data_IF_582983913974
#
_entry.id   IF_582983913974
#
_cell.length_a   1.000
_cell.length_b   1.000
_cell.length_c   1.000
_cell.angle_alpha   90.00
_cell.angle_beta   90.00
_cell.angle_gamma   90.00
#
_symmetry.space_group_name_H-M   'P 1'
#
loop_
_entity.id
_entity.type
_entity.pdbx_description
1 polymer ?
#
# COMPACT_ATOMS: atom_id res chain seq x y z
N UNK A 1 -27.84 22.17 3.31
CA UNK A 1 -26.94 21.29 2.63
C UNK A 1 -25.46 22.57 2.53
N UNK A 2 -24.37 21.71 3.06
CA UNK A 2 -23.57 23.35 2.67
C UNK A 2 -22.88 23.40 1.22
N UNK A 3 -23.59 24.23 0.90
CA UNK A 3 -23.20 25.12 -0.45
C UNK A 3 -21.58 25.10 -0.81
N UNK A 4 -20.78 24.72 0.51
CA UNK A 4 -19.28 24.32 0.32
C UNK A 4 -18.92 22.94 -0.48
N UNK A 5 -17.98 23.53 -1.73
CA UNK A 5 -17.49 22.70 -2.62
C UNK A 5 -15.76 21.99 -1.71
N UNK A 6 -15.64 20.98 -1.29
CA UNK A 6 -14.22 20.52 -1.06
C UNK A 6 -13.38 20.41 -2.31
N UNK A 7 -11.80 20.98 -1.81
CA UNK A 7 -10.80 20.79 -2.69
C UNK A 7 -10.15 19.59 -2.29
N UNK A 8 -9.84 18.44 -3.13
CA UNK A 8 -9.24 17.59 -2.81
C UNK A 8 -7.60 17.67 -3.82
N UNK A 9 -6.65 17.40 -3.34
CA UNK A 9 -5.43 16.99 -4.21
C UNK A 9 -4.58 15.38 -3.56
N UNK A 10 -4.54 14.68 -4.80
CA UNK A 10 -4.27 14.11 -5.17
C UNK A 10 -2.62 13.73 -5.41
N UNK A 11 -1.62 13.40 -4.75
CA UNK A 11 -0.22 13.50 -4.99
C UNK A 11 0.21 12.07 -5.31
N UNK A 12 1.27 11.90 -6.23
CA UNK A 12 1.81 11.02 -6.61
C UNK A 12 3.51 11.53 -7.25
N UNK A 13 4.69 10.27 -7.48
CA UNK A 13 5.92 11.33 -7.61
C UNK A 13 5.53 11.90 -9.17
N UNK A 14 5.28 10.87 -10.14
CA UNK A 14 5.43 11.32 -11.74
C UNK A 14 3.70 12.20 -12.07
N UNK A 15 3.05 12.40 -11.22
CA UNK A 15 1.52 12.54 -12.05
C UNK A 15 1.05 12.48 -13.29
N UNK A 16 1.11 10.72 -13.45
CA UNK A 16 0.88 10.38 -14.91
C UNK A 16 0.17 9.01 -15.03
N UNK A 17 -0.24 8.73 -14.17
CA UNK A 17 -1.27 7.48 -13.67
C UNK A 17 -2.15 7.59 -12.31
N UNK A 18 -1.47 7.05 -10.98
CA UNK A 18 -2.36 6.38 -10.02
C UNK A 18 -3.05 8.32 -9.54
N UNK A 19 -2.08 8.94 -9.83
CA UNK A 19 -3.32 10.31 -9.14
C UNK A 19 -4.14 11.16 -10.30
N UNK A 20 -3.87 10.63 -11.20
CA UNK A 20 -5.05 11.21 -12.76
C UNK A 20 -5.82 10.16 -12.42
N UNK A 21 -5.60 9.11 -12.51
CA UNK A 21 -7.09 8.01 -11.89
C UNK A 21 -7.78 8.55 -10.94
N UNK A 22 -7.35 9.39 -10.03
CA UNK A 22 -7.97 9.29 -8.62
C UNK A 22 -8.51 10.94 -9.08
N UNK A 23 -8.00 12.09 -9.92
CA UNK A 23 -8.42 12.97 -10.12
C UNK A 23 -10.05 12.95 -10.78
N UNK A 24 -10.35 12.48 -12.29
CA UNK A 24 -10.71 12.13 -12.56
C UNK A 24 -11.72 11.26 -12.46
N UNK A 25 -11.71 9.93 -11.18
CA UNK A 25 -12.62 9.24 -10.84
C UNK A 25 -13.55 10.12 -9.73
N UNK A 26 -12.66 10.87 -8.45
CA UNK A 26 -13.35 12.09 -7.92
C UNK A 26 -14.18 13.31 -7.84
N UNK A 27 -13.59 13.91 -9.05
CA UNK A 27 -14.73 14.78 -10.24
C UNK A 27 -15.70 14.17 -10.88
N UNK A 28 -16.10 13.14 -11.44
CA UNK A 28 -16.90 12.13 -11.47
C UNK A 28 -18.19 12.24 -10.30
N UNK A 29 -18.05 11.13 -9.42
CA UNK A 29 -18.28 10.61 -8.43
C UNK A 29 -18.76 11.40 -6.93
N UNK A 30 -17.80 12.51 -7.19
CA UNK A 30 -18.07 14.00 -5.87
C UNK A 30 -18.81 14.63 -6.35
N UNK A 31 -19.13 15.29 -8.20
CA UNK A 31 -20.23 15.94 -8.21
C UNK A 31 -20.06 17.30 -7.69
N UNK A 32 -20.63 18.10 -7.98
CA UNK A 32 -20.98 19.34 -6.93
C UNK A 32 -20.13 19.33 -5.58
N UNK A 33 -20.21 18.61 -5.01
CA UNK A 33 -19.77 18.13 -3.41
C UNK A 33 -18.43 18.53 -3.55
N UNK A 34 -17.22 18.13 -4.40
CA UNK A 34 -15.86 18.13 -4.61
C UNK A 34 -15.12 18.92 -6.19
N UNK A 35 -14.51 19.38 -5.80
CA UNK A 35 -13.46 19.47 -6.68
C UNK A 35 -12.05 18.84 -6.76
N UNK A 36 -11.34 17.90 -7.24
CA UNK A 36 -9.86 16.96 -7.44
C UNK A 36 -9.27 17.38 -8.43
N UNK A 37 -7.89 17.52 -7.97
CA UNK A 37 -6.90 17.80 -8.85
C UNK A 37 -5.95 16.90 -8.26
N UNK A 38 -4.66 16.70 -9.09
CA UNK A 38 -3.42 15.97 -8.90
C UNK A 38 -2.48 16.55 -9.32
N UNK A 39 -1.36 16.10 -8.44
CA UNK A 39 0.09 16.88 -8.96
C UNK A 39 0.97 15.96 -8.63
N UNK A 40 2.62 16.65 -8.81
CA UNK A 40 3.34 15.13 -8.21
C UNK A 40 4.50 16.08 -7.84
N UNK A 41 5.38 15.20 -7.39
CA UNK A 41 6.78 15.94 -6.80
C UNK A 41 7.94 15.94 -8.06
N UNK A 42 8.04 14.89 -8.75
CA UNK A 42 8.55 14.84 -9.86
C UNK A 42 7.76 14.85 -11.36
N UNK A 43 6.97 15.76 -11.86
CA UNK A 43 5.98 15.66 -12.99
C UNK A 43 6.73 14.67 -14.01
N UNK A 44 6.19 13.70 -15.05
CA UNK A 44 7.04 13.34 -16.36
C UNK A 44 6.69 14.12 -17.02
N UNK A 45 6.04 15.07 -17.42
CA UNK A 45 5.69 15.57 -18.15
C UNK A 45 4.15 15.22 -19.14
N UNK A 46 4.01 14.42 -18.83
CA UNK A 46 2.99 13.47 -19.65
C UNK A 46 1.93 12.49 -18.89
N UNK A 47 0.54 12.33 -19.46
CA UNK A 47 -0.14 11.71 -18.57
C UNK A 47 -0.14 10.71 -19.38
N UNK A 48 -0.13 9.05 -18.74
CA UNK A 48 0.16 7.83 -18.91
C UNK A 48 -1.51 7.52 -19.94
N UNK A 49 -1.16 6.91 -21.09
CA UNK A 49 -2.45 6.42 -22.15
C UNK A 49 -3.09 5.60 -21.63
N UNK A 50 -2.63 4.54 -20.90
CA UNK A 50 -3.26 3.77 -20.38
C UNK A 50 -4.12 3.56 -18.96
N UNK A 51 -3.73 5.29 -18.54
CA UNK A 51 -4.35 5.84 -17.45
C UNK A 51 -6.33 6.02 -18.26
N UNK A 52 -5.98 7.01 -19.02
CA UNK A 52 -6.91 7.52 -20.37
C UNK A 52 -7.72 6.21 -20.32
N UNK A 53 -7.27 5.52 -21.59
CA UNK A 53 -7.72 4.24 -21.83
C UNK A 53 -8.99 4.20 -20.95
N UNK A 54 -8.28 3.45 -19.32
CA UNK A 54 -8.75 2.55 -18.49
C UNK A 54 -9.76 3.70 -18.15
N UNK A 55 -9.74 4.85 -17.69
CA UNK A 55 -11.12 5.91 -17.70
C UNK A 55 -11.98 6.02 -18.74
N UNK A 56 -11.91 5.84 -19.66
CA UNK A 56 -12.56 6.28 -20.65
C UNK A 56 -13.33 4.82 -20.84
N UNK A 57 -13.15 4.06 -20.69
CA UNK A 57 -13.62 2.50 -20.64
C UNK A 57 -14.43 2.02 -19.35
N UNK A 58 -13.96 2.68 -18.30
CA UNK A 58 -14.96 3.04 -16.98
C UNK A 58 -15.78 4.03 -16.65
N UNK A 59 -16.14 4.97 -17.95
CA UNK A 59 -17.21 6.04 -18.23
C UNK A 59 -16.45 7.30 -17.70
N UNK A 60 -15.21 7.30 -17.17
CA UNK A 60 -14.81 8.43 -16.29
C UNK A 60 -14.20 9.37 -17.53
N UNK A 61 -14.47 10.76 -17.21
CA UNK A 61 -13.81 11.84 -18.04
C UNK A 61 -12.07 11.50 -18.29
N UNK A 62 -11.60 11.73 -19.70
CA UNK A 62 -10.59 11.53 -19.94
C UNK A 62 -9.53 12.89 -20.64
N UNK A 63 -9.88 14.14 -20.58
CA UNK A 63 -9.90 15.13 -21.05
C UNK A 63 -9.45 15.82 -19.81
N UNK A 64 -9.09 17.04 -20.43
CA UNK A 64 -8.26 18.22 -19.48
C UNK A 64 -6.84 17.84 -18.52
N UNK A 65 -6.58 16.68 -18.20
CA UNK A 65 -5.83 16.15 -17.77
C UNK A 65 -4.41 16.81 -18.40
N UNK A 66 -3.30 16.86 -17.26
CA UNK A 66 -1.81 17.07 -17.36
C UNK A 66 -0.93 16.71 -16.50
N UNK A 67 0.35 16.48 -16.53
CA UNK A 67 1.03 15.73 -15.75
C UNK A 67 1.92 17.47 -15.23
N UNK A 68 1.68 17.80 -13.83
CA UNK A 68 2.61 19.14 -13.39
C UNK A 68 2.82 19.17 -11.79
N UNK A 69 3.44 19.85 -11.49
CA UNK A 69 4.60 20.09 -10.37
C UNK A 69 3.81 20.07 -9.31
N UNK A 70 3.31 20.19 -8.10
CA UNK A 70 2.84 20.32 -7.09
C UNK A 70 2.80 21.43 -6.33
N UNK A 71 3.93 22.27 -6.94
CA UNK A 71 4.44 23.63 -6.06
C UNK A 71 3.55 24.67 -6.82
N UNK A 72 2.90 24.48 -7.98
CA UNK A 72 2.04 25.14 -8.21
C UNK A 72 0.67 25.03 -7.54
N UNK A 73 0.20 24.31 -6.49
CA UNK A 73 -0.64 24.09 -5.65
C UNK A 73 -0.25 25.05 -3.94
N UNK A 74 0.99 25.43 -4.08
CA UNK A 74 1.68 25.73 -2.80
C UNK A 74 1.92 27.42 -3.23
N UNK A 75 1.65 28.44 -4.03
CA UNK A 75 1.43 29.49 -4.14
C UNK A 75 0.79 30.28 -3.96
N UNK A 76 1.03 31.61 -3.52
CA UNK A 76 -0.20 32.90 -3.35
C UNK A 76 -1.26 32.32 -4.72
N UNK A 77 -2.67 32.51 -4.34
CA UNK A 77 -4.06 32.36 -5.00
C UNK A 77 -3.98 30.99 -5.98
N UNK A 78 -3.46 30.16 -5.57
CA UNK A 78 -3.66 28.76 -5.41
C UNK A 78 -5.14 28.14 -5.05
N UNK A 79 -5.75 27.33 -5.80
CA UNK A 79 -6.82 26.93 -5.01
C UNK A 79 -6.27 26.12 -3.31
N UNK A 80 -7.27 26.64 -2.54
CA UNK A 80 -7.06 25.97 -1.00
C UNK A 80 -7.44 24.44 -0.90
N UNK A 81 -6.46 23.92 -0.82
CA UNK A 81 -7.05 22.41 -0.18
C UNK A 81 -7.63 21.80 0.95
N UNK A 82 -8.76 21.16 0.99
CA UNK A 82 -9.34 20.82 2.29
C UNK A 82 -8.73 19.28 2.59
N UNK A 83 -8.56 18.95 1.34
CA UNK A 83 -7.81 17.19 1.29
C UNK A 83 -6.47 16.95 1.06
N UNK A 84 -5.53 16.48 1.23
CA UNK A 84 -4.52 15.77 0.39
C UNK A 84 -4.02 14.54 0.79
N UNK A 85 -4.18 13.47 -0.42
CA UNK A 85 -3.92 12.72 -0.62
C UNK A 85 -2.78 11.89 -1.26
N UNK A 86 -1.76 11.33 -0.34
CA UNK A 86 -0.34 10.64 -1.53
C UNK A 86 -0.91 9.39 -1.85
N UNK A 87 -0.43 9.18 -3.20
CA UNK A 87 -1.02 7.44 -3.09
C UNK A 87 -0.31 6.82 -4.16
N UNK A 88 1.25 7.23 -3.68
CA UNK A 88 2.42 6.70 -3.39
C UNK A 88 3.55 6.49 -2.51
N UNK A 89 3.94 5.49 -2.04
CA UNK A 89 5.10 5.24 -0.90
C UNK A 89 5.85 6.68 -0.92
N UNK A 90 6.85 7.34 -2.42
CA UNK A 90 8.01 7.91 -2.28
C UNK A 90 7.21 9.47 -1.84
N UNK A 91 6.04 9.80 -2.86
CA UNK A 91 5.31 10.81 -2.31
C UNK A 91 4.67 11.20 -1.06
N UNK A 92 4.65 10.13 0.04
CA UNK A 92 4.62 10.35 1.49
C UNK A 92 5.62 10.52 2.20
N UNK A 93 6.81 9.94 1.47
CA UNK A 93 8.05 10.41 2.50
C UNK A 93 8.75 11.59 1.89
N UNK A 94 8.19 12.11 1.26
CA UNK A 94 9.13 13.55 0.81
C UNK A 94 8.48 14.60 1.29
N UNK A 95 9.80 15.60 1.83
CA UNK A 95 9.64 16.75 2.75
C UNK A 95 8.23 17.72 1.48
N UNK A 96 7.09 17.37 1.86
CA UNK A 96 6.08 18.59 1.33
C UNK A 96 6.16 19.77 1.76
N UNK A 97 6.00 20.72 0.39
CA UNK A 97 5.65 22.09 1.17
C UNK A 97 4.71 22.27 2.01
N UNK A 98 4.72 23.43 2.83
CA UNK A 98 3.93 23.74 3.89
C UNK A 98 2.49 24.23 3.10
N UNK A 99 1.80 23.59 3.31
CA UNK A 99 0.18 24.04 2.73
C UNK A 99 -0.94 25.05 3.33
N UNK A 100 -0.91 25.91 2.32
CA UNK A 100 -1.69 27.01 3.00
C UNK A 100 -3.42 26.11 3.89
N UNK A 101 -3.85 27.03 4.47
CA UNK A 101 -4.96 26.30 5.20
C UNK A 101 -4.75 24.97 5.89
N UNK A 102 -4.02 24.27 6.09
CA UNK A 102 -3.39 23.05 6.74
C UNK A 102 -4.65 22.13 6.03
N UNK A 103 -4.42 21.51 5.24
CA UNK A 103 -5.54 20.51 4.82
C UNK A 103 -5.23 19.03 5.69
N UNK A 104 -6.23 18.13 5.22
CA UNK A 104 -6.50 17.23 5.94
C UNK A 104 -5.69 15.95 5.06
N UNK A 105 -4.38 15.31 6.05
CA UNK A 105 -4.03 14.80 5.12
C UNK A 105 -4.12 13.19 5.25
N UNK A 106 -4.10 12.00 4.28
CA UNK A 106 -4.31 10.82 4.70
C UNK A 106 -3.44 9.63 3.27
N UNK A 107 -2.30 8.93 3.36
CA UNK A 107 -1.80 7.93 2.37
C UNK A 107 -2.43 6.82 2.20
N UNK A 108 -2.92 6.58 0.80
CA UNK A 108 -4.05 5.95 0.02
C UNK A 108 -3.05 5.21 -0.83
N UNK A 109 -1.56 4.79 -0.27
CA UNK A 109 -0.80 3.78 -1.08
C UNK A 109 -1.67 2.80 -2.32
N UNK A 110 -1.24 2.97 -3.82
CA UNK A 110 -1.33 1.67 -4.76
C UNK A 110 -0.17 1.89 -5.35
N UNK A 111 -0.57 0.13 -5.53
CA UNK A 111 0.77 -0.26 -6.77
C UNK A 111 0.97 0.57 -7.90
N UNK A 112 2.08 1.53 -8.42
CA UNK A 112 2.05 1.92 -9.71
C UNK A 112 1.73 0.86 -10.95
N UNK A 113 0.60 1.02 -11.91
CA UNK A 113 0.64 0.04 -12.57
C UNK A 113 1.25 0.51 -14.04
N UNK A 114 1.98 1.58 -13.60
CA UNK A 114 2.93 2.47 -14.59
C UNK A 114 4.43 1.62 -14.50
N UNK A 115 4.62 0.68 -13.50
CA UNK A 115 5.88 -0.29 -13.36
C UNK A 115 5.39 -1.75 -13.89
N UNK A 116 4.35 -1.75 -14.76
CA UNK A 116 3.98 -3.38 -14.93
C UNK A 116 4.64 -3.23 -16.13
N UNK A 117 5.52 -4.02 -16.58
CA UNK A 117 6.16 -4.81 -17.71
C UNK A 117 5.67 -5.56 -18.57
N UNK A 118 5.37 -6.07 -19.62
CA UNK A 118 4.46 -7.25 -20.49
C UNK A 118 3.82 -6.72 -21.00
N UNK A 119 2.79 -7.22 -22.34
CA UNK A 119 1.97 -7.18 -22.65
C UNK A 119 0.57 -6.03 -22.81
N UNK A 120 -0.26 -5.91 -23.35
CA UNK A 120 -1.11 -4.53 -23.26
C UNK A 120 -1.72 -5.10 -22.57
N UNK A 121 -2.17 -6.22 -22.59
CA UNK A 121 -3.42 -6.85 -22.14
C UNK A 121 -2.74 -6.61 -20.28
N UNK A 122 -1.85 -7.16 -20.06
CA UNK A 122 -1.36 -7.38 -18.54
C UNK A 122 -1.23 -5.81 -17.88
N UNK A 123 -0.72 -4.66 -19.02
CA UNK A 123 -0.76 -3.65 -18.14
C UNK A 123 -2.26 -2.82 -17.92
N UNK A 124 -3.16 -2.73 -19.33
CA UNK A 124 -4.26 -2.56 -18.85
C UNK A 124 -5.03 -3.54 -17.26
N UNK A 125 -4.73 -4.10 -17.26
CA UNK A 125 -5.21 -5.20 -15.93
C UNK A 125 -4.77 -4.63 -14.88
N UNK A 126 -3.41 -4.04 -14.69
CA UNK A 126 -3.22 -3.43 -13.69
C UNK A 126 -3.73 -1.83 -13.53
N UNK A 127 -4.10 -1.30 -14.94
CA UNK A 127 -4.25 0.17 -15.00
C UNK A 127 -5.59 -0.02 -13.70
N UNK A 128 -6.70 -0.89 -14.58
CA UNK A 128 -7.99 -1.32 -14.28
C UNK A 128 -8.01 -1.68 -12.59
N UNK A 129 -7.09 -2.52 -11.81
CA UNK A 129 -6.93 -2.81 -10.63
C UNK A 129 -6.63 -1.71 -9.78
N UNK A 130 -5.51 -1.02 -10.70
CA UNK A 130 -5.55 0.51 -9.72
C UNK A 130 -6.72 1.53 -9.40
N UNK A 131 -7.39 1.69 -10.79
CA UNK A 131 -8.69 2.13 -10.64
C UNK A 131 -9.72 2.06 -9.75
N UNK A 132 -9.72 0.56 -9.84
CA UNK A 132 -10.93 -0.24 -9.13
C UNK A 132 -10.63 0.40 -7.51
N UNK A 133 -8.91 0.05 -7.02
CA UNK A 133 -8.87 0.40 -5.72
C UNK A 133 -8.92 2.00 -5.39
N UNK A 134 -8.63 2.77 -6.55
CA UNK A 134 -8.67 4.30 -5.99
C UNK A 134 -10.25 4.33 -6.15
N UNK A 135 -10.95 3.67 -6.56
CA UNK A 135 -12.64 3.77 -6.70
C UNK A 135 -13.13 3.86 -5.25
N UNK A 136 -12.98 2.76 -5.13
CA UNK A 136 -13.19 2.07 -3.78
C UNK A 136 -13.03 3.08 -2.39
N UNK A 137 -12.05 3.65 -2.76
CA UNK A 137 -11.23 4.73 -1.32
C UNK A 137 -12.52 5.34 -1.83
N UNK A 138 -11.94 6.41 -2.61
CA UNK A 138 -12.94 7.74 -3.53
C UNK A 138 -15.00 7.34 -2.67
N UNK A 139 -14.90 6.30 -2.96
CA UNK A 139 -16.75 5.86 -3.01
C UNK A 139 -17.18 5.55 -1.16
N UNK A 140 -15.46 5.44 -0.66
CA UNK A 140 -15.82 5.22 0.92
C UNK A 140 -15.27 6.93 1.54
N UNK A 141 -14.88 7.52 1.29
CA UNK A 141 -14.54 8.90 1.08
C UNK A 141 -15.84 9.73 1.09
N UNK A 142 -16.25 9.90 0.01
CA UNK A 142 -17.16 10.64 -0.07
C UNK A 142 -18.77 10.37 0.82
N UNK A 143 -18.77 9.02 1.58
CA UNK A 143 -19.75 8.57 2.25
C UNK A 143 -19.07 8.89 4.13
N UNK A 144 -18.40 9.95 4.05
CA UNK A 144 -18.15 10.38 5.06
C UNK A 144 -18.97 11.76 5.51
N UNK A 145 -19.07 12.50 6.49
CA UNK A 145 -19.83 12.85 7.12
C UNK A 145 -18.72 14.18 6.97
N UNK A 146 -18.68 15.19 5.89
CA UNK A 146 -17.43 15.84 6.17
C UNK A 146 -17.97 17.34 6.71
N UNK A 147 -19.05 17.60 6.74
CA UNK A 147 -19.42 18.69 8.07
C UNK A 147 -19.41 18.69 9.14
N UNK A 148 -18.77 17.64 9.44
CA UNK A 148 -18.59 17.01 11.26
C UNK A 148 -17.69 18.05 12.03
N UNK A 149 -17.70 18.18 13.14
CA UNK A 149 -17.32 19.21 13.94
C UNK A 149 -15.89 18.88 14.57
N UNK A 150 -15.99 17.29 14.38
CA UNK A 150 -14.71 16.40 14.73
C UNK A 150 -14.04 16.50 13.59
N UNK A 151 -13.06 17.37 13.53
CA UNK A 151 -11.37 17.19 12.61
C UNK A 151 -10.67 15.75 12.82
N UNK A 152 -10.37 15.65 14.45
CA UNK A 152 -9.66 13.78 14.49
C UNK A 152 -10.36 12.96 14.19
N UNK A 153 -12.15 12.57 14.45
CA UNK A 153 -12.55 11.87 14.10
C UNK A 153 -12.45 11.67 12.06
N UNK A 154 -12.59 12.62 11.54
CA UNK A 154 -12.31 12.79 10.39
C UNK A 154 -10.98 12.03 9.79
N UNK A 155 -10.38 12.84 10.32
CA UNK A 155 -8.48 12.49 10.35
C UNK A 155 -8.07 10.92 10.70
N UNK A 156 -9.05 10.29 11.75
CA UNK A 156 -8.81 8.72 11.69
C UNK A 156 -9.74 7.93 10.51
N UNK A 157 -10.86 8.61 10.52
CA UNK A 157 -11.61 7.92 9.12
C UNK A 157 -10.88 7.49 7.70
N UNK A 158 -10.01 9.07 7.69
CA UNK A 158 -9.37 8.93 6.23
C UNK A 158 -8.29 8.23 6.29
N UNK A 159 -7.48 8.51 6.91
CA UNK A 159 -6.44 7.28 7.64
C UNK A 159 -6.63 5.63 7.12
N UNK A 160 -8.12 5.51 8.06
CA UNK A 160 -8.78 3.95 7.68
C UNK A 160 -8.82 3.85 6.25
N UNK A 161 -8.96 4.66 5.93
CA UNK A 161 -9.92 4.19 4.42
C UNK A 161 -8.38 3.83 3.57
N UNK A 162 -7.27 4.58 3.88
CA UNK A 162 -6.20 4.17 3.17
C UNK A 162 -5.52 2.92 3.52
N UNK A 163 -5.48 2.00 4.52
CA UNK A 163 -5.31 1.46 5.34
C UNK A 163 -6.29 -0.26 4.87
N UNK A 164 -7.04 0.25 3.72
CA UNK A 164 -8.20 -0.77 3.16
C UNK A 164 -6.96 -1.43 2.48
N UNK A 165 -6.46 -2.41 2.34
CA UNK A 165 -5.93 -3.09 1.94
C UNK A 165 -6.80 -3.68 1.37
N UNK A 166 -7.17 -4.05 0.01
CA UNK A 166 -8.22 -4.91 -0.79
C UNK A 166 -8.26 -6.73 0.06
N UNK A 167 -7.62 -7.02 0.83
CA UNK A 167 -7.62 -8.21 1.16
C UNK A 167 -8.37 -8.34 2.53
N UNK A 168 -8.88 -9.13 2.70
CA UNK A 168 -8.97 -9.74 4.28
C UNK A 168 -8.15 -10.64 4.70
N UNK A 169 -8.07 -10.50 6.16
CA UNK A 169 -6.82 -11.42 6.84
C UNK A 169 -7.75 -12.03 8.07
N UNK A 170 -7.42 -13.38 7.62
CA UNK A 170 -8.29 -14.50 8.62
C UNK A 170 -7.31 -15.23 9.63
N UNK A 171 -7.21 -15.03 10.65
CA UNK A 171 -6.01 -15.91 11.34
C UNK A 171 -6.22 -17.18 11.54
N UNK A 172 -5.14 -17.94 11.35
CA UNK A 172 -5.30 -19.49 10.94
C UNK A 172 -4.41 -20.40 11.80
N UNK A 173 -4.27 -21.78 11.98
CA UNK A 173 -3.22 -21.96 12.96
C UNK A 173 -2.02 -22.53 11.59
N UNK A 174 -0.91 -22.68 12.49
CA UNK A 174 0.67 -22.90 11.99
C UNK A 174 0.53 -24.08 11.82
N UNK A 175 -0.48 -24.99 11.10
CA UNK A 175 -0.44 -26.47 10.98
C UNK A 175 -1.72 -26.13 9.49
N UNK A 176 -2.10 -24.88 9.45
CA UNK A 176 -2.82 -25.30 8.33
C UNK A 176 -2.67 -25.76 7.28
N UNK A 177 -3.24 -26.44 6.39
CA UNK A 177 -3.33 -27.35 4.81
C UNK A 177 -3.14 -26.07 4.05
N UNK A 178 -3.42 -25.19 4.28
CA UNK A 178 -3.28 -23.88 2.46
C UNK A 178 -2.00 -23.43 3.27
N UNK A 179 -1.80 -22.85 4.21
CA UNK A 179 -0.61 -21.97 4.52
C UNK A 179 0.82 -22.94 4.04
N UNK A 180 1.12 -24.75 4.55
CA UNK A 180 1.61 -25.54 4.28
C UNK A 180 1.72 -25.93 3.01
N UNK A 181 0.71 -25.97 1.98
CA UNK A 181 0.56 -26.53 0.42
C UNK A 181 1.25 -24.55 -0.15
N UNK A 182 0.56 -23.57 0.49
CA UNK A 182 0.78 -22.48 -0.36
C UNK A 182 2.64 -21.95 -0.30
N UNK A 183 2.99 -22.32 1.04
CA UNK A 183 4.66 -22.22 0.99
C UNK A 183 5.29 -23.57 0.49
N UNK A 184 5.22 -24.58 0.31
CA UNK A 184 5.69 -25.34 -0.26
C UNK A 184 5.49 -24.90 -1.78
N UNK A 185 4.41 -24.23 -2.40
CA UNK A 185 4.20 -24.21 -4.07
C UNK A 185 5.50 -22.85 -4.09
N UNK A 186 5.59 -22.31 -3.97
CA UNK A 186 7.02 -20.97 -3.82
C UNK A 186 8.15 -21.53 -3.20
N UNK A 187 8.69 -22.88 -2.89
CA UNK A 187 9.69 -23.73 -2.16
C UNK A 187 10.10 -22.78 -0.96
N UNK A 188 9.40 -22.27 -0.18
CA UNK A 188 9.54 -22.01 1.33
C UNK A 188 9.23 -23.45 1.96
N UNK A 189 10.34 -23.07 3.78
CA UNK A 189 10.59 -24.35 4.44
C UNK A 189 9.32 -23.99 4.76
N UNK A 190 8.67 -25.59 5.78
CA UNK A 190 7.91 -25.88 6.22
C UNK A 190 7.85 -26.82 7.81
N UNK A 191 8.87 -27.18 7.50
CA UNK A 191 9.56 -28.38 9.14
C UNK A 191 8.95 -27.63 10.32
N UNK A 192 9.43 -26.03 10.41
CA UNK A 192 9.35 -25.35 11.86
C UNK A 192 8.41 -25.02 11.82
N UNK A 193 7.03 -25.08 11.28
CA UNK A 193 6.09 -24.20 10.96
C UNK A 193 5.34 -24.98 12.43
N UNK A 194 5.20 -26.16 12.64
CA UNK A 194 4.74 -27.05 13.94
C UNK A 194 5.33 -26.70 14.96
N UNK A 195 6.51 -25.46 15.31
CA UNK A 195 7.04 -25.05 16.63
C UNK A 195 7.31 -23.65 16.32
N UNK A 196 6.65 -23.12 15.73
CA UNK A 196 6.29 -21.34 15.77
C UNK A 196 5.16 -21.38 16.67
N UNK A 197 5.34 -20.30 17.38
CA UNK A 197 4.30 -20.10 18.52
C UNK A 197 3.93 -18.74 17.72
N UNK A 198 4.10 -17.94 16.38
CA UNK A 198 3.82 -16.72 15.82
C UNK A 198 1.98 -16.97 15.43
N UNK A 199 1.58 -16.19 14.75
CA UNK A 199 0.55 -15.77 14.30
C UNK A 199 0.49 -15.70 12.71
N UNK A 200 -0.58 -16.61 12.58
CA UNK A 200 -0.46 -16.82 10.75
C UNK A 200 -1.83 -16.48 10.22
N UNK A 201 -1.60 -15.82 9.22
CA UNK A 201 -2.82 -14.99 8.45
C UNK A 201 -3.08 -16.09 6.97
N UNK A 202 -4.24 -16.32 6.44
CA UNK A 202 -4.64 -16.61 5.48
C UNK A 202 -5.37 -15.15 4.57
N UNK A 203 -4.66 -14.21 3.15
CA UNK A 203 -5.04 -13.45 2.67
C UNK A 203 -6.23 -13.68 1.74
N UNK A 204 -7.61 -13.03 1.69
CA UNK A 204 -8.83 -13.65 0.56
C UNK A 204 -8.85 -12.79 -0.38
N UNK A 205 -8.87 -12.35 -1.11
CA UNK A 205 -9.61 -11.43 -2.05
C UNK A 205 -11.18 -11.19 -1.79
N UNK A 206 -11.94 -10.11 -1.97
CA UNK A 206 -13.34 -9.42 -1.86
C UNK A 206 -14.29 -10.76 -2.19
N UNK A 207 -13.86 -11.87 -3.22
CA UNK A 207 -14.26 -12.24 -3.24
C UNK A 207 -14.17 -13.78 -2.38
N UNK A 208 -13.56 -13.30 -1.16
CA UNK A 208 -13.48 -14.95 -0.36
C UNK A 208 -12.26 -16.04 -1.12
N UNK A 209 -11.52 -15.57 -1.98
CA UNK A 209 -10.66 -16.58 -2.76
C UNK A 209 -9.42 -16.42 -2.09
N UNK A 210 -8.38 -17.65 -1.65
CA UNK A 210 -7.35 -17.24 -0.57
C UNK A 210 -6.13 -16.62 -2.03
N UNK A 211 -5.79 -15.23 -1.41
CA UNK A 211 -4.61 -14.71 -2.65
C UNK A 211 -2.96 -14.86 -2.09
N UNK A 212 -2.80 -15.53 -0.46
CA UNK A 212 -1.68 -15.67 -0.08
C UNK A 212 -1.70 -15.57 1.54
N UNK A 213 -0.86 -16.12 2.21
CA UNK A 213 -0.55 -16.11 3.48
C UNK A 213 0.59 -15.92 4.16
N UNK A 214 1.09 -15.34 5.19
CA UNK A 214 1.60 -14.49 5.95
C UNK A 214 1.87 -15.00 7.31
N UNK A 215 2.85 -14.57 7.99
CA UNK A 215 3.09 -15.17 9.78
C UNK A 215 4.15 -13.85 9.81
N UNK A 216 3.64 -13.67 11.83
CA UNK A 216 4.35 -12.68 12.49
C UNK A 216 4.62 -13.21 13.82
N UNK A 217 6.30 -13.30 14.12
CA UNK A 217 6.33 -13.80 15.50
C UNK A 217 6.86 -12.47 16.18
N UNK A 218 6.61 -12.85 17.75
CA UNK A 218 6.83 -11.25 18.57
C UNK A 218 8.28 -11.73 19.50
N UNK A 219 8.91 -10.42 19.55
CA UNK A 219 10.38 -11.16 20.63
C UNK A 219 10.53 -9.56 21.39
N UNK A 220 9.83 -9.16 22.48
CA UNK A 220 9.72 -8.32 22.82
C UNK A 220 9.06 -7.09 22.36
N UNK A 221 10.04 -6.02 21.64
CA UNK A 221 10.26 -5.06 20.86
C UNK A 221 9.64 -5.46 19.14
N UNK A 222 10.69 -6.19 19.22
CA UNK A 222 10.64 -6.54 17.68
C UNK A 222 10.11 -7.73 17.43
N UNK A 223 9.33 -7.65 15.80
CA UNK A 223 8.82 -8.70 15.21
C UNK A 223 9.25 -9.62 13.63
N UNK A 224 8.91 -10.57 13.95
CA UNK A 224 9.64 -11.23 13.14
C UNK A 224 8.66 -11.87 11.63
N UNK A 225 8.74 -11.33 10.63
CA UNK A 225 7.63 -11.25 9.85
C UNK A 225 8.32 -12.91 9.38
N UNK A 226 7.40 -13.69 8.78
CA UNK A 226 7.98 -14.91 8.17
C UNK A 226 6.44 -15.31 7.26
N UNK A 227 6.81 -16.77 6.79
CA UNK A 227 5.88 -17.52 6.28
C UNK A 227 5.31 -16.89 4.77
N UNK A 228 5.98 -15.40 4.24
CA UNK A 228 4.62 -14.95 3.34
C UNK A 228 4.97 -15.76 1.84
N UNK A 229 3.88 -16.11 1.59
CA UNK A 229 3.47 -17.40 0.49
C UNK A 229 2.37 -16.02 -0.69
N UNK A 230 2.74 -16.47 -2.02
CA UNK A 230 1.65 -15.75 -2.84
C UNK A 230 1.81 -16.52 -3.80
N UNK A 231 0.58 -17.65 -4.03
CA UNK A 231 0.93 -18.76 -5.22
C UNK A 231 1.02 -18.00 -6.23
N UNK A 232 1.65 -19.13 -7.47
CA UNK A 232 1.82 -18.77 -8.93
C UNK A 232 0.91 -17.90 -9.49
N UNK A 233 -0.88 -18.37 -9.45
CA UNK A 233 -2.20 -18.20 -9.86
C UNK A 233 -2.39 -17.24 -8.69
N UNK A 234 -2.07 -16.50 -7.86
CA UNK A 234 -2.10 -15.09 -7.43
C UNK A 234 -0.92 -14.05 -7.15
N UNK A 235 -0.24 -14.20 -8.08
CA UNK A 235 1.39 -13.67 -7.65
C UNK A 235 0.91 -12.57 -9.21
N UNK A 236 2.02 -11.50 -8.78
CA UNK A 236 2.08 -10.31 -10.02
C UNK A 236 0.74 -9.17 -9.81
N UNK A 237 0.07 -9.56 -9.06
CA UNK A 237 -1.17 -8.61 -8.65
C UNK A 237 -0.94 -7.66 -6.90
N UNK A 238 0.37 -7.66 -6.80
CA UNK A 238 0.87 -6.93 -5.61
C UNK A 238 0.25 -7.39 -4.21
N UNK A 239 -0.44 -8.70 -4.16
CA UNK A 239 -0.33 -9.17 -3.01
C UNK A 239 0.63 -9.38 -2.05
N UNK A 240 2.07 -9.99 -2.15
CA UNK A 240 3.10 -9.82 -1.62
C UNK A 240 3.02 -8.39 -0.55
N UNK A 241 3.27 -7.32 -1.44
CA UNK A 241 3.08 -6.18 -1.05
C UNK A 241 2.43 -5.61 0.33
N UNK A 242 1.07 -6.05 -0.60
CA UNK A 242 -0.25 -5.96 0.43
C UNK A 242 0.17 -6.89 1.79
N UNK A 243 0.38 -7.80 1.64
CA UNK A 243 0.52 -9.48 2.86
C UNK A 243 1.40 -8.48 3.66
N UNK A 244 2.06 -7.79 3.64
CA UNK A 244 3.56 -7.83 3.97
C UNK A 244 3.40 -6.16 4.72
N UNK A 245 2.70 -5.27 4.24
CA UNK A 245 2.30 -4.21 4.67
C UNK A 245 1.45 -4.58 5.79
N UNK A 246 0.18 -5.57 5.62
CA UNK A 246 -1.07 -5.70 6.45
C UNK A 246 -0.37 -6.75 7.98
N UNK A 247 0.99 -7.30 7.30
CA UNK A 247 1.59 -7.67 8.37
C UNK A 247 2.43 -7.11 9.66
N UNK A 248 3.03 -5.69 8.81
CA UNK A 248 3.69 -5.28 9.65
C UNK A 248 3.30 -4.19 10.15
N UNK A 249 1.52 -3.63 9.95
CA UNK A 249 0.86 -2.93 10.69
C UNK A 249 0.02 -3.62 11.69
N UNK A 250 0.08 -4.95 11.68
CA UNK A 250 -0.14 -5.88 12.87
C UNK A 250 0.76 -5.66 13.87
N UNK A 251 1.90 -5.95 13.00
CA UNK A 251 3.22 -5.76 14.23
C UNK A 251 3.09 -4.33 14.95
N UNK A 252 3.01 -3.23 14.36
CA UNK A 252 2.51 -1.96 14.82
C UNK A 252 1.49 -2.14 16.17
N UNK A 253 0.49 -2.43 15.50
CA UNK A 253 -0.63 -2.58 16.50
C UNK A 253 0.03 -3.27 17.80
N UNK A 254 0.67 -4.20 17.95
CA UNK A 254 0.67 -4.91 19.05
C UNK A 254 2.19 -4.64 19.68
N UNK A 255 3.00 -3.50 18.95
CA UNK A 255 3.54 -2.72 19.93
C UNK A 255 4.95 -2.98 19.57
N UNK A 256 5.30 -3.33 18.31
CA UNK A 256 6.64 -3.34 17.84
C UNK A 256 6.83 -2.13 17.25
N UNK A 257 8.61 -2.13 17.47
CA UNK A 257 9.40 -1.30 16.49
C UNK A 257 9.85 -1.25 15.99
N UNK A 258 10.18 -2.76 15.54
CA UNK A 258 11.11 -2.78 14.13
C UNK A 258 10.71 -4.30 13.56
N UNK A 259 10.30 -4.21 12.28
CA UNK A 259 10.20 -5.66 11.80
C UNK A 259 11.62 -6.57 10.79
N UNK A 260 11.83 -7.22 11.12
CA UNK A 260 12.79 -7.95 10.77
C UNK A 260 12.14 -9.24 9.81
N UNK A 261 12.72 -9.73 8.67
CA UNK A 261 12.39 -11.04 7.91
C UNK A 261 14.19 -11.16 7.21
N UNK A 262 13.61 -12.87 6.88
CA UNK A 262 14.77 -13.52 6.28
C UNK A 262 14.35 -13.98 5.07
N UNK A 263 15.35 -14.17 4.21
CA UNK A 263 14.95 -14.14 2.51
C UNK A 263 16.58 -14.40 2.39
N UNK A 264 16.06 -15.38 1.16
CA UNK A 264 17.37 -15.99 -0.08
C UNK A 264 17.19 -15.52 -1.16
N UNK A 265 16.14 -14.73 -2.01
CA UNK A 265 15.41 -14.85 -3.36
C UNK A 265 15.17 -13.12 -3.47
N UNK A 266 14.27 -12.73 -1.91
CA UNK A 266 13.51 -11.87 -2.42
C UNK A 266 13.89 -10.65 -1.85
N UNK A 267 14.84 -10.21 -1.50
CA UNK A 267 15.67 -9.03 -1.01
C UNK A 267 15.20 -7.89 -1.97
N UNK A 268 15.26 -8.02 -3.48
CA UNK A 268 14.98 -6.88 -4.08
C UNK A 268 13.24 -6.32 -4.34
N UNK A 269 12.50 -7.65 -3.33
CA UNK A 269 11.16 -7.30 -3.71
C UNK A 269 10.96 -6.27 -2.50
N UNK A 270 11.55 -7.50 -1.36
CA UNK A 270 11.39 -6.29 -0.13
C UNK A 270 12.23 -5.06 0.34
N UNK A 271 13.00 -4.74 -0.28
CA UNK A 271 13.76 -3.36 -0.58
C UNK A 271 12.55 -2.25 -1.23
N UNK A 272 11.97 -2.61 -1.99
CA UNK A 272 10.61 -1.77 -2.55
C UNK A 272 9.53 -1.50 -1.67
N UNK A 273 9.63 -2.46 -0.80
CA UNK A 273 8.81 -2.00 1.10
C UNK A 273 9.54 -1.40 1.75
N UNK A 274 10.90 -0.89 1.61
CA UNK A 274 11.61 -0.02 3.08
C UNK A 274 12.02 -0.95 3.79
N UNK A 275 12.74 -2.33 3.68
CA UNK A 275 13.36 -3.02 4.60
C UNK A 275 15.09 -3.04 3.32
N UNK A 276 15.79 -2.76 4.63
CA UNK A 276 16.91 -2.67 4.46
C UNK A 276 18.39 -4.29 4.45
N UNK A 277 18.90 -4.53 4.07
CA UNK A 277 19.92 -5.43 4.24
C UNK A 277 20.45 -4.90 6.29
N UNK A 278 20.19 -6.02 6.89
CA UNK A 278 21.31 -5.77 8.14
C UNK A 278 22.11 -6.49 8.55
N UNK A 279 23.50 -6.32 9.04
CA UNK A 279 24.59 -7.32 9.76
C UNK A 279 23.65 -8.16 10.37
N UNK A 280 23.69 -9.73 11.00
CA UNK A 280 23.94 -10.25 11.56
C UNK A 280 24.47 -10.17 13.39
N UNK A 281 25.57 -8.98 13.19
CA UNK A 281 25.61 -8.94 14.89
C UNK A 281 25.27 -7.65 15.12
N UNK A 282 24.13 -6.50 14.66
CA UNK A 282 23.27 -5.78 14.98
C UNK A 282 21.86 -6.51 14.52
N UNK A 283 21.38 -7.19 14.69
CA UNK A 283 20.35 -8.23 14.81
C UNK A 283 19.74 -8.38 16.32
N UNK A 284 19.02 -8.27 17.23
CA UNK A 284 19.07 -8.56 18.17
C UNK A 284 18.83 -10.29 18.22
N UNK A 285 19.57 -10.94 19.29
CA UNK A 285 19.56 -12.37 19.91
C UNK A 285 18.47 -13.60 19.48
N UNK A 286 17.32 -12.55 20.11
CA UNK A 286 16.03 -13.10 19.83
C UNK A 286 15.85 -13.67 18.44
N UNK A 287 15.62 -12.85 17.71
CA UNK A 287 15.42 -13.11 16.25
C UNK A 287 16.96 -14.08 15.95
N UNK A 288 18.03 -13.97 15.99
CA UNK A 288 18.89 -14.87 15.50
C UNK A 288 18.68 -15.89 15.96
N UNK A 289 18.21 -16.14 17.35
CA UNK A 289 17.72 -17.35 17.92
C UNK A 289 16.42 -18.38 17.56
N UNK A 290 15.54 -17.77 16.64
CA UNK A 290 14.97 -18.19 15.72
C UNK A 290 15.39 -19.25 15.63
N UNK A 291 14.25 -20.72 15.42
CA UNK A 291 14.47 -21.78 14.45
C UNK A 291 14.80 -21.45 13.01
N UNK A 292 13.94 -20.47 12.36
CA UNK A 292 13.76 -20.18 11.09
C UNK A 292 15.26 -19.53 10.74
N UNK A 293 15.71 -18.35 11.86
CA UNK A 293 17.17 -17.91 11.65
C UNK A 293 18.35 -18.62 11.69
N UNK A 294 18.28 -19.83 12.49
CA UNK A 294 19.25 -20.90 12.91
C UNK A 294 19.20 -22.21 11.48
N UNK A 295 18.34 -22.34 11.16
CA UNK A 295 17.95 -23.55 10.25
C UNK A 295 18.59 -23.04 8.82
N UNK A 296 18.18 -21.85 8.45
CA UNK A 296 19.01 -21.30 7.04
C UNK A 296 20.19 -20.70 7.16
N UNK A 297 21.30 -21.60 6.05
CA UNK A 297 22.80 -21.07 6.04
C UNK A 297 22.63 -19.61 5.91
N UNK A 298 23.60 -19.35 6.66
CA UNK A 298 24.06 -17.75 7.39
C UNK A 298 24.72 -17.20 5.50
N UNK A 299 25.32 -18.05 5.39
CA UNK A 299 25.82 -17.43 4.02
C UNK A 299 24.93 -17.29 2.69
N UNK A 300 23.87 -17.62 2.63
CA UNK A 300 22.54 -17.57 1.66
C UNK A 300 21.53 -16.72 2.08
N UNK A 301 21.13 -16.73 3.25
CA UNK A 301 19.96 -15.93 3.47
C UNK A 301 20.43 -14.46 4.36
N UNK A 302 19.78 -13.36 3.38
CA UNK A 302 19.92 -12.22 4.00
C UNK A 302 18.66 -11.86 4.91
N UNK A 303 18.94 -11.25 6.12
CA UNK A 303 18.28 -10.66 6.81
C UNK A 303 18.36 -8.91 6.31
N UNK A 304 16.96 -8.81 6.45
CA UNK A 304 16.67 -7.36 6.37
C UNK A 304 16.07 -7.03 7.80
N UNK A 305 15.72 -5.73 7.46
CA UNK A 305 14.70 -5.02 8.88
C UNK A 305 14.23 -3.43 8.58
N UNK A 306 13.44 -2.93 8.67
CA UNK A 306 12.59 -1.94 8.85
C UNK A 306 11.73 -1.57 9.55
N UNK A 307 11.45 -0.36 10.39
CA UNK A 307 10.59 0.51 10.84
C UNK A 307 9.25 0.10 11.02
N UNK A 308 8.47 -0.61 11.98
CA UNK A 308 7.15 -1.09 11.03
C UNK A 308 6.09 0.48 11.60
N UNK A 309 6.48 1.27 12.54
CA UNK A 309 5.88 2.59 12.29
C UNK A 309 5.86 3.28 10.90
N UNK A 310 4.57 3.50 10.25
CA UNK A 310 4.45 3.95 9.12
C UNK A 310 4.47 5.38 9.07
#
# INVERSE_FOLDING_TARGET
>A
MSDRVYNVLFLCTGNSARSILAESILNAEGKDRFQAFSAGSQPKGEVNPFALKVLGALGYPTEGFRSKSWDEFAVEGAPQMDFIFTVCDSAAGEACPVWPGHPMTAHWGIEDPAAVEGTDIEKERAFSLAARYMKNRIVAFLNLRHDAVDRLWLTTKLQAIGRREGLEAEEIDNVDIGLESALRSVDLPTEDLGQSSGKFFRFSDRQGNPVGYGGVEFYGKDALLRSIAVPAEAQKHGHGSAITRLLLRYADIQGAEAGYLLTTDAAPFFGKLGFRPVERTSVPEAILSTPQASGLCPSTASILTRSVSI
#
